data_IF_477289375937
#
_entry.id   IF_477289375937
#
_cell.length_a   1.000
_cell.length_b   1.000
_cell.length_c   1.000
_cell.angle_alpha   90.00
_cell.angle_beta   90.00
_cell.angle_gamma   90.00
#
_symmetry.space_group_name_H-M   'P 1'
#
loop_
_entity.id
_entity.type
_entity.pdbx_description
1 polymer ?
#
# COMPACT_ATOMS: atom_id res chain seq x y z
N UNK A 1 49.20 18.90 -22.15
CA UNK A 1 48.41 18.56 -21.26
C UNK A 1 47.04 18.00 -21.35
N UNK A 2 46.83 16.60 -22.06
CA UNK A 2 46.15 16.21 -22.70
C UNK A 2 44.54 15.56 -21.65
N UNK A 3 43.36 16.38 -21.83
CA UNK A 3 42.39 15.75 -20.75
C UNK A 3 42.00 14.90 -21.32
N UNK A 4 41.80 13.84 -20.30
CA UNK A 4 41.56 12.33 -20.21
C UNK A 4 39.86 12.82 -19.87
N UNK A 5 38.93 11.99 -21.02
CA UNK A 5 37.27 12.47 -21.01
C UNK A 5 37.11 10.88 -20.03
N UNK A 6 36.89 11.19 -18.52
CA UNK A 6 36.04 10.21 -17.97
C UNK A 6 34.96 9.84 -18.49
N UNK A 7 34.28 8.74 -18.86
CA UNK A 7 33.00 8.88 -19.23
C UNK A 7 31.78 8.30 -17.54
N UNK A 8 30.71 9.09 -17.70
CA UNK A 8 29.79 9.03 -16.35
C UNK A 8 29.46 7.62 -16.21
N UNK A 9 29.40 7.17 -15.03
CA UNK A 9 28.78 5.84 -14.53
C UNK A 9 27.34 5.88 -14.97
N UNK A 10 27.48 4.69 -15.54
CA UNK A 10 26.00 4.19 -16.54
C UNK A 10 25.44 3.68 -14.73
N UNK A 11 23.72 4.55 -14.81
CA UNK A 11 22.55 4.52 -13.89
C UNK A 11 22.86 3.16 -13.58
N UNK A 12 22.99 2.73 -12.00
CA UNK A 12 22.57 0.96 -11.84
C UNK A 12 20.90 1.04 -11.61
N UNK A 13 20.41 0.05 -12.97
CA UNK A 13 18.87 0.11 -12.96
C UNK A 13 18.26 -0.70 -11.62
N UNK A 14 18.02 0.18 -10.94
CA UNK A 14 17.24 -0.02 -9.86
C UNK A 14 16.30 -1.12 -10.10
N UNK A 15 16.04 -2.33 -9.91
CA UNK A 15 15.02 -3.23 -9.81
C UNK A 15 13.93 -2.62 -9.29
N UNK A 16 12.66 -2.04 -9.84
CA UNK A 16 11.63 -1.86 -9.98
C UNK A 16 11.04 -2.87 -9.12
N UNK A 17 10.67 -2.82 -8.21
CA UNK A 17 9.82 -3.94 -7.16
C UNK A 17 8.87 -4.25 -7.99
N UNK A 18 8.37 -5.70 -8.01
CA UNK A 18 7.36 -6.24 -9.04
C UNK A 18 6.46 -5.54 -8.76
N UNK A 19 5.55 -5.32 -9.21
CA UNK A 19 4.28 -4.14 -9.07
C UNK A 19 3.40 -5.73 -8.52
N UNK A 20 2.79 -5.82 -7.31
CA UNK A 20 2.56 -7.23 -6.32
C UNK A 20 0.88 -6.79 -7.40
N UNK A 21 0.55 -8.16 -7.41
CA UNK A 21 -0.84 -8.02 -7.89
C UNK A 21 -1.86 -7.16 -7.38
N UNK A 22 -2.29 -6.15 -8.07
CA UNK A 22 -3.49 -5.36 -7.49
C UNK A 22 -4.70 -5.91 -7.76
N UNK A 23 -5.60 -5.74 -6.75
CA UNK A 23 -7.06 -6.79 -7.23
C UNK A 23 -7.58 -6.04 -8.40
N UNK A 24 -7.69 -6.82 -9.30
CA UNK A 24 -8.32 -6.76 -10.77
C UNK A 24 -9.46 -5.84 -10.64
N UNK A 25 -10.44 -5.65 -9.90
CA UNK A 25 -11.52 -4.67 -9.82
C UNK A 25 -10.98 -4.34 -8.44
N UNK A 26 -10.60 -3.26 -7.71
CA UNK A 26 -10.43 -2.74 -6.91
C UNK A 26 -9.89 -1.22 -7.22
N UNK A 27 -10.74 -0.45 -6.11
CA UNK A 27 -9.91 0.94 -6.21
C UNK A 27 -10.22 1.39 -4.90
N UNK A 28 -9.86 2.49 -4.73
CA UNK A 28 -8.88 3.44 -3.34
C UNK A 28 -10.03 4.80 -3.30
N UNK A 29 -10.81 4.94 -2.70
CA UNK A 29 -11.09 6.46 -2.20
C UNK A 29 -10.23 6.96 -1.16
N UNK A 30 -9.35 8.32 -1.86
CA UNK A 30 -8.42 9.57 -0.84
C UNK A 30 -9.32 10.31 -0.46
N UNK A 31 -9.90 10.30 0.77
CA UNK A 31 -10.93 11.14 0.96
C UNK A 31 -9.65 12.80 2.07
N UNK A 32 -8.95 14.05 1.66
CA UNK A 32 -8.34 14.46 2.19
C UNK A 32 -8.30 15.54 2.72
N UNK A 33 -8.41 15.30 4.57
CA UNK A 33 -8.69 16.25 5.43
C UNK A 33 -8.01 17.36 5.47
N UNK A 34 -6.38 16.84 5.42
CA UNK A 34 -5.54 17.91 5.68
C UNK A 34 -4.28 17.09 4.59
N UNK A 35 -3.16 17.74 4.62
CA UNK A 35 -1.73 17.99 4.19
C UNK A 35 -1.17 16.03 4.73
N UNK A 36 -1.46 16.00 6.09
CA UNK A 36 -1.22 14.71 7.10
C UNK A 36 -2.21 13.90 7.03
N UNK A 37 -3.50 14.10 6.69
CA UNK A 37 -4.72 13.40 7.41
C UNK A 37 -5.48 13.12 6.43
N UNK A 38 -5.88 11.85 5.85
CA UNK A 38 -6.56 11.45 4.83
C UNK A 38 -7.80 9.80 5.28
N UNK A 39 -9.20 9.80 5.24
CA UNK A 39 -9.93 8.70 5.23
C UNK A 39 -9.95 8.12 3.58
N UNK A 40 -9.08 7.15 3.64
CA UNK A 40 -8.99 5.83 2.80
C UNK A 40 -9.85 5.59 3.00
N UNK A 41 -10.85 4.63 1.95
CA UNK A 41 -11.67 3.56 1.63
C UNK A 41 -11.12 2.50 0.34
N UNK A 42 -10.68 1.49 0.35
CA UNK A 42 -10.43 0.69 -0.28
C UNK A 42 -11.83 -0.45 -0.41
N UNK A 43 -12.13 -0.74 -1.73
CA UNK A 43 -13.58 -1.50 -2.50
C UNK A 43 -12.82 -2.54 -2.94
N UNK A 44 -13.37 -3.55 -2.58
CA UNK A 44 -12.48 -5.38 -2.89
C UNK A 44 -13.85 -5.58 -3.63
N UNK A 45 -13.82 -6.39 -4.70
CA UNK A 45 -14.71 -7.23 -5.25
C UNK A 45 -14.44 -8.71 -5.18
N UNK A 46 -15.99 -9.29 -5.12
CA UNK A 46 -15.38 -10.88 -5.49
C UNK A 46 -14.56 -11.57 -4.37
N UNK A 47 -14.31 -10.93 -3.12
CA UNK A 47 -13.73 -11.17 -2.32
C UNK A 47 -13.52 -13.45 -2.12
N UNK A 48 -14.78 -13.74 -2.16
CA UNK A 48 -14.87 -15.13 -2.09
C UNK A 48 -13.83 -15.96 -2.99
N UNK A 49 -13.91 -15.41 -4.33
CA UNK A 49 -13.55 -16.36 -5.58
C UNK A 49 -11.82 -16.13 -5.51
N UNK A 50 -11.48 -14.88 -4.76
CA UNK A 50 -10.10 -14.31 -4.74
C UNK A 50 -9.23 -15.62 -4.54
N UNK A 51 -8.46 -16.25 -5.47
CA UNK A 51 -7.46 -17.15 -5.24
C UNK A 51 -5.91 -16.72 -4.98
N UNK A 52 -6.02 -15.53 -4.82
CA UNK A 52 -4.31 -14.83 -4.76
C UNK A 52 -4.40 -14.98 -2.70
N UNK A 53 -3.46 -14.99 -1.99
CA UNK A 53 -3.04 -15.20 -0.72
C UNK A 53 -2.51 -13.88 0.13
N UNK A 54 -2.57 -13.14 -1.07
CA UNK A 54 -2.20 -11.46 -0.54
C UNK A 54 -2.99 -10.87 -1.54
N UNK A 55 -4.15 -9.79 -1.41
CA UNK A 55 -4.24 -8.03 -1.76
C UNK A 55 -3.11 -7.10 -1.64
N UNK A 56 -3.16 -6.52 -2.41
CA UNK A 56 -2.73 -5.41 -2.34
C UNK A 56 -3.61 -3.86 -2.96
N UNK A 57 -3.64 -2.62 -2.27
CA UNK A 57 -4.40 -1.42 -3.38
C UNK A 57 -3.55 -0.96 -3.86
N UNK A 58 -3.97 0.35 -4.83
CA UNK A 58 -3.59 0.90 -5.27
C UNK A 58 -2.41 2.09 -4.39
N UNK A 59 -1.72 2.94 -4.20
CA UNK A 59 -0.40 2.94 -3.48
C UNK A 59 -1.35 4.59 -3.79
N UNK A 60 -1.39 5.19 -2.34
CA UNK A 60 -2.02 6.55 -2.14
C UNK A 60 -0.90 7.39 -1.35
N UNK A 61 -1.09 8.52 -1.84
CA UNK A 61 -0.05 9.87 -0.77
C UNK A 61 -0.45 10.39 0.55
N UNK A 62 0.38 10.45 1.59
CA UNK A 62 -0.38 11.07 2.46
C UNK A 62 0.59 12.07 3.12
N UNK A 63 0.98 12.99 2.87
CA UNK A 63 2.27 13.79 4.05
C UNK A 63 3.78 13.37 3.52
N UNK A 64 3.58 13.12 2.01
CA UNK A 64 4.61 13.04 1.29
C UNK A 64 4.98 11.46 1.57
N UNK A 65 4.11 10.73 2.13
CA UNK A 65 4.52 8.87 2.06
C UNK A 65 3.41 8.48 1.44
N UNK A 66 3.94 7.59 0.88
CA UNK A 66 3.20 6.65 0.03
C UNK A 66 2.63 5.10 0.76
N UNK A 67 1.49 5.19 1.01
CA UNK A 67 0.85 4.28 1.71
C UNK A 67 -0.30 2.79 0.69
N UNK A 68 -0.38 2.02 1.23
CA UNK A 68 -0.85 0.93 0.47
C UNK A 68 -1.66 0.43 1.92
N UNK A 69 -2.66 -0.11 1.44
CA UNK A 69 -3.92 -1.26 1.88
C UNK A 69 -2.97 -2.69 1.84
N UNK A 70 -2.85 -3.63 2.33
CA UNK A 70 -2.76 -5.12 1.86
C UNK A 70 -3.45 -5.93 2.94
N UNK A 71 -4.27 -6.68 2.14
CA UNK A 71 -5.51 -7.89 2.95
C UNK A 71 -4.70 -9.16 2.82
N UNK A 72 -4.79 -9.73 3.58
CA UNK A 72 -4.90 -11.60 3.24
C UNK A 72 -6.35 -11.79 3.73
N UNK A 73 -6.70 -12.30 2.73
CA UNK A 73 -7.98 -12.81 2.93
C UNK A 73 -8.47 -14.42 3.96
N UNK A 74 -7.21 -15.09 3.92
CA UNK A 74 -7.34 -16.54 4.48
C UNK A 74 -6.38 -15.72 5.80
N UNK A 75 -6.27 -14.86 6.23
CA UNK A 75 -5.01 -14.50 7.37
C UNK A 75 -3.49 -15.04 6.54
N UNK A 76 -2.42 -14.59 7.32
CA UNK A 76 -0.93 -14.46 7.17
C UNK A 76 -0.56 -15.80 8.05
N UNK A 77 0.48 -16.08 7.88
CA UNK A 77 1.04 -17.23 8.45
C UNK A 77 1.01 -17.46 10.34
N UNK A 78 0.45 -16.66 10.68
CA UNK A 78 0.39 -16.64 12.61
C UNK A 78 -1.20 -16.24 12.52
N UNK A 79 -2.30 -16.82 11.53
CA UNK A 79 -3.92 -16.55 12.03
C UNK A 79 -4.30 -18.04 12.33
N UNK A 80 -5.20 -17.41 12.69
CA UNK A 80 -6.09 -18.83 12.39
C UNK A 80 -7.09 -18.99 11.85
N UNK A 81 -7.62 -20.12 11.24
CA UNK A 81 -8.28 -20.49 9.77
C UNK A 81 -9.54 -19.42 10.43
N UNK A 82 -9.69 -19.18 9.23
CA UNK A 82 -11.36 -18.01 9.12
C UNK A 82 -10.81 -16.66 9.76
N UNK A 83 -9.50 -16.35 10.14
CA UNK A 83 -9.04 -15.26 10.37
C UNK A 83 -8.49 -14.47 8.95
N UNK A 84 -9.09 -12.91 8.93
CA UNK A 84 -8.62 -11.69 8.05
C UNK A 84 -7.97 -11.08 8.36
N UNK A 85 -5.98 -10.81 7.91
CA UNK A 85 -5.19 -9.90 8.29
C UNK A 85 -5.38 -8.70 7.43
N UNK A 86 -5.26 -7.57 8.19
CA UNK A 86 -5.24 -6.63 7.90
C UNK A 86 -3.99 -5.61 7.98
N UNK A 87 -3.47 -5.09 6.88
CA UNK A 87 -1.95 -4.29 6.82
C UNK A 87 -2.16 -2.25 6.66
N UNK A 88 -1.78 -1.79 6.95
CA UNK A 88 -1.52 0.04 6.61
C UNK A 88 -0.01 -0.53 6.08
N UNK A 89 0.55 -0.70 4.87
CA UNK A 89 2.07 -0.29 4.56
C UNK A 89 2.50 1.06 4.02
N UNK A 90 3.26 1.86 4.60
CA UNK A 90 3.82 3.02 4.53
C UNK A 90 5.18 2.61 3.68
N UNK A 91 5.36 2.74 2.49
CA UNK A 91 6.72 2.63 1.50
C UNK A 91 6.99 4.23 1.81
N UNK A 92 8.89 4.69 2.44
CA UNK A 92 9.58 5.56 2.32
C UNK A 92 9.74 5.95 0.98
N UNK A 93 9.51 7.15 -0.13
CA UNK A 93 9.98 7.56 -1.20
C UNK A 93 10.99 8.27 -1.13
N UNK A 94 11.83 8.44 0.12
CA UNK A 94 12.72 9.03 0.24
C UNK A 94 13.82 8.40 1.36
N UNK A 95 14.90 7.97 1.26
CA UNK A 95 16.10 7.18 2.12
C UNK A 95 16.18 8.42 3.27
N UNK A 96 15.22 9.22 4.10
CA UNK A 96 15.23 9.63 4.73
C UNK A 96 15.46 9.26 6.66
N UNK A 97 16.82 9.35 7.42
CA UNK A 97 17.20 8.96 8.27
C UNK A 97 16.37 9.00 9.53
N UNK A 98 15.21 8.87 9.12
CA UNK A 98 14.44 9.78 9.96
C UNK A 98 13.24 8.78 10.50
N UNK A 99 12.93 8.26 12.08
CA UNK A 99 11.62 7.54 12.40
C UNK A 99 10.72 8.73 12.08
N UNK A 100 9.55 7.96 11.01
CA UNK A 100 8.14 8.63 11.17
C UNK A 100 7.44 7.33 11.99
N UNK A 101 6.35 8.34 12.67
CA UNK A 101 4.88 8.28 13.05
C UNK A 101 3.48 8.76 12.55
N UNK A 102 3.09 7.66 12.45
CA UNK A 102 1.72 7.69 12.03
C UNK A 102 0.65 7.07 13.00
N UNK A 103 -0.23 8.18 13.06
CA UNK A 103 -1.60 7.56 14.02
C UNK A 103 -2.77 7.15 13.20
N UNK A 104 -3.31 5.99 12.78
CA UNK A 104 -4.02 5.05 11.85
C UNK A 104 -5.36 4.52 12.65
N UNK A 105 -6.44 4.54 12.26
CA UNK A 105 -7.12 3.25 12.61
C UNK A 105 -7.92 2.89 11.24
N UNK A 106 -7.85 1.32 11.23
CA UNK A 106 -8.35 0.54 10.26
C UNK A 106 -9.74 0.00 10.63
N UNK A 107 -10.30 0.10 10.09
CA UNK A 107 -11.75 -0.93 10.45
C UNK A 107 -12.48 -1.68 8.97
N UNK A 108 -12.70 -2.65 9.04
CA UNK A 108 -13.84 -3.23 8.00
C UNK A 108 -15.43 -2.52 8.23
N UNK A 109 -15.76 -2.25 6.59
CA UNK A 109 -17.49 -1.86 6.72
C UNK A 109 -18.16 -2.87 6.18
N UNK A 110 -19.21 -3.10 7.40
CA UNK A 110 -19.94 -4.10 6.90
C UNK A 110 -21.39 -3.15 6.27
N UNK A 111 -21.33 -4.01 4.78
CA UNK A 111 -22.60 -2.77 4.26
C UNK A 111 -23.75 -3.01 4.50
N UNK A 112 -24.43 -4.19 5.14
CA UNK A 112 -25.39 -4.63 5.83
C UNK A 112 -26.25 -3.72 6.60
N UNK A 113 -25.04 -3.14 7.40
CA UNK A 113 -25.75 -1.77 8.31
C UNK A 113 -25.62 -0.62 8.11
N UNK A 114 -26.19 -0.28 6.74
CA UNK A 114 -26.01 1.07 6.42
C UNK A 114 -27.18 1.84 6.69
N UNK A 115 -27.56 1.60 8.10
CA UNK A 115 -28.25 2.71 8.45
C UNK A 115 -27.92 3.67 8.82
N UNK A 116 -27.58 4.72 7.79
CA UNK A 116 -27.66 6.37 8.06
C UNK A 116 -28.28 7.60 7.13
#
# INVERSE_FOLDING_TARGET
>A
MPYEKRKPPKPKAQKRAAVAPTARDSWVTVDRCSHYSSLCKWKIFDVPNIKTKSLHSAYFEVGGFDFRFLVNPKGDSSAMPGDISLFLQVNNPRSSSFDFYASYKIKIVNFSDDSS
#
